data_IF_529484542573
#
_entry.id   IF_529484542573
#
_cell.length_a   1.000
_cell.length_b   1.000
_cell.length_c   1.000
_cell.angle_alpha   90.00
_cell.angle_beta   90.00
_cell.angle_gamma   90.00
#
_symmetry.space_group_name_H-M   'P 1'
#
loop_
_entity.id
_entity.type
_entity.pdbx_description
1 polymer ?
#
# COMPACT_ATOMS: atom_id res chain seq x y z
N UNK A 1 26.61 -32.22 4.64
CA UNK A 1 27.01 -30.65 3.88
C UNK A 1 25.90 -30.15 3.27
N UNK A 2 25.15 -30.63 2.39
CA UNK A 2 23.88 -30.37 1.32
C UNK A 2 22.57 -29.86 2.27
N UNK A 3 22.35 -30.40 3.16
CA UNK A 3 21.80 -29.82 4.23
C UNK A 3 21.82 -28.49 4.82
N UNK A 4 23.26 -28.02 5.29
CA UNK A 4 23.19 -26.59 5.24
C UNK A 4 23.75 -25.70 4.28
N UNK A 5 23.19 -26.51 3.10
CA UNK A 5 23.71 -25.49 2.11
C UNK A 5 22.16 -25.00 2.03
N UNK A 6 20.98 -25.92 2.03
CA UNK A 6 20.00 -25.93 1.74
C UNK A 6 19.42 -24.44 2.78
N UNK A 7 19.73 -24.92 4.31
CA UNK A 7 19.57 -24.30 5.15
C UNK A 7 19.97 -22.48 5.28
N UNK A 8 20.79 -22.48 5.01
CA UNK A 8 21.55 -21.14 4.61
C UNK A 8 20.70 -20.43 3.49
N UNK A 9 20.78 -21.44 2.34
CA UNK A 9 19.93 -20.87 1.17
C UNK A 9 18.76 -20.28 1.75
N UNK A 10 17.77 -20.75 2.59
CA UNK A 10 16.34 -20.73 2.80
C UNK A 10 16.16 -19.45 3.88
N UNK A 11 17.17 -19.18 4.70
CA UNK A 11 17.17 -17.93 5.58
C UNK A 11 17.46 -17.03 5.12
N UNK A 12 18.66 -16.58 3.48
CA UNK A 12 19.04 -15.81 2.99
C UNK A 12 17.60 -15.49 2.03
N UNK A 13 17.00 -15.99 1.40
CA UNK A 13 15.78 -16.22 0.65
C UNK A 13 14.31 -15.70 1.49
N UNK A 14 14.28 -15.81 3.06
CA UNK A 14 12.98 -15.71 3.42
C UNK A 14 12.64 -14.10 3.68
N UNK A 15 13.72 -12.82 4.47
CA UNK A 15 13.11 -11.91 4.09
C UNK A 15 13.06 -11.28 2.65
N UNK A 16 12.94 -11.55 1.71
CA UNK A 16 12.86 -11.08 0.29
C UNK A 16 11.19 -11.54 -0.21
N UNK A 17 11.00 -12.82 0.40
CA UNK A 17 9.60 -13.42 0.00
C UNK A 17 8.55 -12.71 1.17
N UNK A 18 9.17 -12.27 2.39
CA UNK A 18 8.24 -11.44 3.34
C UNK A 18 8.46 -10.17 3.58
N UNK A 19 8.93 -9.76 2.50
CA UNK A 19 9.18 -8.31 2.28
C UNK A 19 8.68 -7.43 1.88
N UNK A 20 6.93 -8.39 1.45
CA UNK A 20 5.79 -7.34 1.06
C UNK A 20 5.73 -6.45 2.37
N UNK A 21 6.07 -4.82 1.68
CA UNK A 21 5.45 -3.56 2.97
C UNK A 21 4.93 -4.08 3.90
N UNK A 22 5.16 -3.31 4.68
CA UNK A 22 4.64 -3.05 6.06
C UNK A 22 3.51 -2.09 6.05
N UNK A 23 3.17 -2.01 4.74
CA UNK A 23 1.85 -1.47 4.36
C UNK A 23 0.42 -2.56 4.02
N UNK A 24 -0.40 -2.88 4.88
CA UNK A 24 -1.30 -3.34 4.36
C UNK A 24 -2.59 -2.96 3.30
N UNK A 25 -2.97 -3.41 2.98
CA UNK A 25 -3.46 -3.41 1.71
C UNK A 25 -4.65 -3.11 1.89
N UNK A 26 -5.62 -1.78 2.01
CA UNK A 26 -7.19 -1.92 2.53
C UNK A 26 -7.97 -1.72 1.34
N UNK A 27 -9.56 -1.96 1.07
CA UNK A 27 -10.61 -1.56 0.11
C UNK A 27 -10.57 -0.44 0.13
N UNK A 28 -10.91 0.38 -1.22
CA UNK A 28 -11.02 1.74 -1.41
C UNK A 28 -12.69 2.12 -1.15
N UNK A 29 -12.70 2.86 -0.35
CA UNK A 29 -13.99 3.21 0.63
C UNK A 29 -14.60 4.72 -0.07
N UNK A 30 -13.90 5.67 -0.83
CA UNK A 30 -13.63 6.83 -1.56
C UNK A 30 -14.99 6.85 -2.38
N UNK A 31 -15.79 7.58 -2.38
CA UNK A 31 -16.69 7.40 -3.65
C UNK A 31 -16.14 7.55 -5.10
N UNK A 32 -15.48 8.61 -4.80
CA UNK A 32 -15.24 9.34 -6.07
C UNK A 32 -13.90 8.09 -6.89
N UNK A 33 -13.30 7.80 -5.75
CA UNK A 33 -12.32 6.75 -6.71
C UNK A 33 -12.97 5.23 -7.01
N UNK A 34 -14.28 4.86 -6.99
CA UNK A 34 -14.85 4.30 -7.10
C UNK A 34 -15.37 3.59 -8.63
N UNK A 35 -14.60 2.61 -9.19
CA UNK A 35 -14.74 2.06 -10.60
C UNK A 35 -13.41 2.03 -11.41
N UNK A 36 -12.21 2.47 -10.87
CA UNK A 36 -10.76 2.41 -10.84
C UNK A 36 -10.51 0.70 -11.45
N UNK A 37 -9.51 0.88 -12.33
CA UNK A 37 -8.68 -0.46 -12.23
C UNK A 37 -8.15 -1.16 -11.40
N UNK A 38 -8.22 -0.68 -9.77
CA UNK A 38 -8.24 -1.10 -8.81
C UNK A 38 -9.13 -0.85 -7.73
N UNK A 39 -9.05 -1.57 -6.39
CA UNK A 39 -10.26 -1.88 -5.84
C UNK A 39 -9.48 -1.84 -4.42
N UNK A 40 -8.03 -1.82 -4.17
CA UNK A 40 -7.12 -1.73 -3.41
C UNK A 40 -6.25 -0.50 -2.76
N UNK A 41 -5.88 -0.04 -1.69
CA UNK A 41 -4.74 1.11 -1.58
C UNK A 41 -4.23 0.64 -0.58
N UNK A 42 -3.08 1.63 -0.17
CA UNK A 42 -2.26 1.40 1.27
C UNK A 42 -2.10 2.64 1.59
N UNK A 43 -1.28 2.63 2.95
CA UNK A 43 -1.47 3.90 3.54
C UNK A 43 0.00 3.62 4.66
N UNK A 44 1.03 4.96 4.76
CA UNK A 44 0.71 5.40 4.19
C UNK A 44 1.09 6.08 2.42
N UNK A 45 0.20 6.81 1.53
CA UNK A 45 0.34 6.64 0.06
C UNK A 45 1.68 7.90 0.23
N UNK A 46 1.73 7.72 -0.84
CA UNK A 46 3.35 8.47 -1.47
C UNK A 46 3.00 10.38 -1.11
N UNK A 47 1.79 10.40 -1.27
CA UNK A 47 1.28 11.73 -0.95
C UNK A 47 1.48 11.97 0.71
N UNK A 48 1.49 10.94 1.73
CA UNK A 48 2.27 11.07 2.95
C UNK A 48 0.53 11.18 3.77
N UNK A 49 -0.30 11.19 2.98
CA UNK A 49 -1.80 10.61 4.04
C UNK A 49 -1.52 9.88 4.51
N UNK A 50 -1.99 9.30 5.78
CA UNK A 50 -2.13 8.29 6.55
C UNK A 50 -3.44 7.12 6.55
N UNK A 51 -4.36 7.83 6.14
CA UNK A 51 -5.77 7.05 5.64
C UNK A 51 -6.60 8.02 4.46
N UNK A 52 -7.66 7.30 4.23
CA UNK A 52 -8.23 7.10 3.32
C UNK A 52 -9.47 8.87 3.54
N UNK A 53 -9.59 9.56 4.63
CA UNK A 53 -10.69 10.28 5.20
C UNK A 53 -9.28 11.50 4.95
N UNK A 54 -8.81 11.31 5.45
CA UNK A 54 -7.44 12.70 4.88
C UNK A 54 -7.10 12.58 3.31
N UNK A 55 -6.82 11.48 2.80
CA UNK A 55 -7.26 11.87 1.04
C UNK A 55 -8.09 12.61 0.76
N UNK A 56 -9.11 11.88 0.82
CA UNK A 56 -10.72 12.23 1.03
C UNK A 56 -10.79 13.73 1.10
N UNK A 57 -10.60 14.18 1.93
CA UNK A 57 -10.60 15.93 2.58
C UNK A 57 -9.90 16.78 1.66
N UNK A 58 -8.78 16.14 1.25
CA UNK A 58 -7.80 17.22 0.24
C UNK A 58 -8.22 17.13 -1.09
N UNK A 59 -8.84 16.20 -1.44
CA UNK A 59 -9.59 15.88 -2.97
C UNK A 59 -10.68 16.82 -3.02
N UNK A 60 -11.77 17.31 -1.94
CA UNK A 60 -12.61 18.34 -1.83
C UNK A 60 -12.07 19.84 -2.12
N UNK A 61 -11.11 19.98 -0.82
CA UNK A 61 -10.26 21.13 -0.74
C UNK A 61 -9.69 21.55 -2.40
N UNK A 62 -8.99 20.51 -2.92
CA UNK A 62 -8.50 21.03 -4.22
C UNK A 62 -9.51 21.27 -5.45
N UNK A 63 -10.97 21.08 -5.33
CA UNK A 63 -11.93 21.35 -5.89
C UNK A 63 -12.28 23.02 -5.95
N UNK A 64 -12.33 23.15 -4.53
CA UNK A 64 -12.75 24.53 -4.26
C UNK A 64 -11.55 25.46 -4.83
N UNK A 65 -10.38 25.39 -5.46
CA UNK A 65 -9.61 26.28 -6.51
C UNK A 65 -9.58 26.13 -7.42
N UNK A 66 -10.41 24.97 -7.91
CA UNK A 66 -10.79 24.90 -9.47
C UNK A 66 -11.83 25.34 -9.48
N UNK A 67 -13.12 26.01 -8.99
CA UNK A 67 -13.94 26.77 -9.20
C UNK A 67 -13.92 28.12 -8.86
#
# INVERSE_FOLDING_TARGET
MWHCGILILSTLLLPVIYGHSAFTCEPIAVPRCIGMSYNMTFFPNFLGHYDQRIAAAQMEVSRTFHQ
#
